data_IF_406671293102
#
_entry.id   IF_406671293102
#
_cell.length_a   1.000
_cell.length_b   1.000
_cell.length_c   1.000
_cell.angle_alpha   90.00
_cell.angle_beta   90.00
_cell.angle_gamma   90.00
#
_symmetry.space_group_name_H-M   'P 1'
#
loop_
_entity.id
_entity.type
_entity.pdbx_description
1 polymer ?
#
# COMPACT_ATOMS: atom_id res chain seq x y z
N UNK A 1 -8.67 -23.73 -15.21
CA UNK A 1 -8.49 -22.66 -14.00
C UNK A 1 -7.16 -22.21 -13.50
N UNK A 2 -6.37 -20.96 -13.86
CA UNK A 2 -5.18 -20.80 -13.32
C UNK A 2 -5.57 -19.57 -12.07
N UNK A 3 -4.66 -19.56 -10.82
CA UNK A 3 -4.70 -18.94 -10.27
C UNK A 3 -3.34 -18.39 -10.06
N UNK A 4 -3.85 -16.60 -9.81
CA UNK A 4 -2.25 -16.12 -9.91
C UNK A 4 -2.73 -15.29 -8.56
N UNK A 5 -1.83 -15.87 -7.37
CA UNK A 5 -1.44 -14.70 -6.38
C UNK A 5 -0.45 -13.57 -6.36
N UNK A 6 -0.85 -12.96 -5.97
CA UNK A 6 -0.22 -11.25 -6.23
C UNK A 6 0.22 -10.86 -4.91
N UNK A 7 -0.38 -10.84 -3.86
CA UNK A 7 -0.51 -10.25 -2.36
C UNK A 7 -1.49 -11.37 -1.49
N UNK A 8 -0.61 -10.50 -0.16
CA UNK A 8 -1.47 -11.69 1.18
C UNK A 8 -1.35 -10.71 2.43
N UNK A 9 -2.57 -10.20 3.15
CA UNK A 9 -2.73 -9.96 4.85
C UNK A 9 -2.64 -11.21 5.38
N UNK A 10 -2.56 -10.85 6.91
CA UNK A 10 -2.34 -11.94 7.98
C UNK A 10 -2.95 -11.32 8.56
N UNK A 11 -4.07 -11.86 9.73
CA UNK A 11 -4.54 -11.52 11.28
C UNK A 11 -4.43 -13.26 12.12
N UNK A 12 -4.93 -12.54 13.23
CA UNK A 12 -5.04 -14.05 13.95
C UNK A 12 -5.80 -14.96 14.08
N UNK A 13 -6.70 -14.47 12.79
CA UNK A 13 -7.77 -15.59 12.78
C UNK A 13 -8.09 -16.27 11.62
N UNK A 14 -7.55 -15.11 10.46
CA UNK A 14 -7.49 -15.47 9.10
C UNK A 14 -6.16 -14.76 8.00
N UNK A 15 -5.77 -15.64 6.99
CA UNK A 15 -4.99 -15.48 5.47
C UNK A 15 -6.03 -14.88 4.63
N UNK A 16 -5.78 -13.29 4.25
CA UNK A 16 -6.42 -13.38 3.11
C UNK A 16 -5.24 -13.02 2.00
N UNK A 17 -5.61 -13.77 0.49
CA UNK A 17 -4.65 -13.91 -0.55
C UNK A 17 -5.67 -13.03 -1.75
N UNK A 18 -4.90 -12.39 -2.41
CA UNK A 18 -4.80 -11.39 -3.69
C UNK A 18 -4.77 -12.35 -4.62
N UNK A 19 -5.87 -13.27 -5.21
CA UNK A 19 -6.16 -13.62 -6.10
C UNK A 19 -6.27 -13.17 -7.84
N UNK A 20 -5.43 -12.69 -8.45
CA UNK A 20 -5.55 -11.82 -9.15
C UNK A 20 -6.01 -11.89 -10.64
N UNK A 21 -5.88 -13.33 -11.20
CA UNK A 21 -6.63 -14.25 -12.29
C UNK A 21 -7.78 -14.31 -11.90
N UNK A 22 -8.21 -14.63 -10.54
CA UNK A 22 -9.58 -15.08 -10.20
C UNK A 22 -10.39 -13.48 -10.05
N UNK A 23 -9.80 -12.37 -9.76
CA UNK A 23 -10.55 -11.10 -9.81
C UNK A 23 -11.08 -10.91 -7.82
N UNK A 24 -10.88 -11.91 -7.30
CA UNK A 24 -11.14 -12.08 -5.80
C UNK A 24 -10.13 -11.92 -4.50
N UNK A 25 -10.26 -12.23 -3.75
CA UNK A 25 -9.79 -12.43 -2.31
C UNK A 25 -10.49 -13.85 -2.12
N UNK A 26 -9.06 -14.89 -1.67
CA UNK A 26 -9.02 -16.01 -1.14
C UNK A 26 -8.94 -15.79 0.39
N UNK A 27 -9.80 -16.31 1.38
CA UNK A 27 -9.27 -16.07 2.66
C UNK A 27 -9.70 -17.43 3.20
N UNK A 28 -8.75 -17.99 4.32
CA UNK A 28 -8.41 -18.76 4.83
C UNK A 28 -8.08 -18.67 6.28
N UNK A 29 -8.68 -19.96 7.21
CA UNK A 29 -8.74 -19.16 8.30
C UNK A 29 -7.17 -19.70 9.26
N UNK A 30 -6.95 -19.50 10.23
CA UNK A 30 -5.31 -20.15 10.97
C UNK A 30 -5.27 -21.35 10.79
N UNK A 31 -6.17 -22.26 10.56
CA UNK A 31 -6.08 -23.64 10.39
C UNK A 31 -5.76 -24.37 8.41
N UNK A 32 -5.80 -22.99 8.10
CA UNK A 32 -5.69 -23.50 6.55
C UNK A 32 -7.20 -23.60 6.04
N UNK A 33 -7.96 -23.58 6.26
CA UNK A 33 -8.89 -24.02 5.67
C UNK A 33 -10.07 -23.06 5.02
N UNK A 34 -10.08 -23.22 3.99
CA UNK A 34 -10.86 -22.01 2.44
C UNK A 34 -11.82 -21.54 2.88
N UNK A 35 -12.51 -20.32 3.38
CA UNK A 35 -13.98 -19.77 3.56
C UNK A 35 -14.64 -19.51 2.76
N UNK A 36 -15.74 -19.93 2.43
CA UNK A 36 -16.82 -19.25 1.64
C UNK A 36 -16.57 -17.54 1.26
N UNK A 37 -17.14 -17.75 0.33
CA UNK A 37 -17.31 -16.00 -0.09
C UNK A 37 -18.22 -15.55 0.26
N UNK A 38 -19.44 -16.08 0.55
CA UNK A 38 -20.56 -15.91 1.45
C UNK A 38 -20.23 -14.72 2.59
N UNK A 39 -18.93 -15.13 3.13
CA UNK A 39 -18.77 -14.63 4.79
C UNK A 39 -17.61 -13.82 4.47
N UNK A 40 -16.81 -13.53 3.37
CA UNK A 40 -15.92 -12.92 3.20
C UNK A 40 -15.95 -12.33 1.56
N UNK A 41 -16.94 -11.35 1.63
CA UNK A 41 -17.27 -11.12 -0.37
C UNK A 41 -16.36 -10.35 -0.63
N UNK A 42 -15.42 -9.42 -0.26
CA UNK A 42 -14.19 -8.77 -0.72
C UNK A 42 -15.24 -8.16 -1.78
N UNK A 43 -16.38 -7.64 -2.03
CA UNK A 43 -17.26 -7.20 -3.21
C UNK A 43 -17.13 -5.96 -3.37
N UNK A 44 -16.87 -4.85 -4.43
CA UNK A 44 -17.35 -3.31 -4.63
C UNK A 44 -17.74 -3.51 -6.22
N UNK A 45 -18.58 -3.59 -6.42
CA UNK A 45 -19.70 -3.69 -7.88
C UNK A 45 -18.93 -2.20 -8.39
N UNK A 46 -18.39 -1.45 -7.68
CA UNK A 46 -18.23 0.25 -8.82
C UNK A 46 -16.81 0.16 -9.21
N UNK A 47 -16.08 -0.96 -9.16
CA UNK A 47 -14.35 -1.52 -9.75
C UNK A 47 -15.27 -1.89 -10.87
N UNK A 48 -14.10 -0.99 -12.36
CA UNK A 48 -14.43 -1.56 -13.51
C UNK A 48 -14.06 -3.32 -13.76
N UNK A 49 -14.69 -3.78 -15.04
CA UNK A 49 -14.35 -5.02 -15.12
C UNK A 49 -12.87 -5.05 -15.92
N UNK A 50 -12.21 -5.56 -15.86
CA UNK A 50 -10.58 -5.87 -15.93
C UNK A 50 -9.68 -5.20 -15.01
N UNK A 51 -10.00 -4.80 -13.96
CA UNK A 51 -9.34 -4.84 -12.52
C UNK A 51 -9.66 -5.97 -11.49
N UNK A 52 -8.49 -6.01 -10.75
CA UNK A 52 -8.24 -7.63 -9.45
C UNK A 52 -7.33 -6.75 -8.69
N UNK A 53 -7.86 -7.55 -7.78
CA UNK A 53 -6.56 -7.24 -6.19
C UNK A 53 -5.73 -7.71 -6.76
N UNK A 54 -4.92 -6.60 -6.08
CA UNK A 54 -3.25 -6.65 -6.72
C UNK A 54 -2.58 -7.27 -5.41
N UNK A 55 -2.94 -6.42 -4.73
CA UNK A 55 -2.18 -6.66 -3.13
C UNK A 55 -3.26 -6.23 -2.07
N UNK A 56 -3.06 -6.89 -1.06
CA UNK A 56 -4.06 -6.82 -0.11
C UNK A 56 -2.98 -6.55 1.40
N UNK A 57 -3.87 -5.11 2.39
CA UNK A 57 -2.88 -5.01 3.89
C UNK A 57 -3.25 -4.67 4.54
N UNK A 58 -2.99 -5.38 5.78
CA UNK A 58 -3.68 -4.81 7.05
C UNK A 58 -3.13 -3.98 8.22
N UNK A 59 -4.12 -2.77 8.07
CA UNK A 59 -3.38 -1.81 8.53
C UNK A 59 -4.94 -1.34 9.85
N UNK A 60 -3.99 -1.01 11.63
CA UNK A 60 -4.59 -0.54 12.07
C UNK A 60 -6.43 -1.37 11.99
N UNK A 61 -6.54 -2.44 12.06
CA UNK A 61 -7.85 -3.15 12.23
C UNK A 61 -8.39 -3.24 10.89
N UNK A 62 -8.15 -2.74 9.78
CA UNK A 62 -8.67 -2.60 8.64
C UNK A 62 -7.90 -3.86 7.14
N UNK A 63 -8.43 -4.05 6.68
CA UNK A 63 -7.98 -4.51 5.14
C UNK A 63 -7.63 -3.47 3.91
N UNK A 64 -6.85 -2.99 3.60
CA UNK A 64 -6.86 -2.28 2.53
C UNK A 64 -6.47 -3.11 0.99
N UNK A 65 -7.45 -3.23 0.18
CA UNK A 65 -6.85 -4.04 -1.22
C UNK A 65 -6.82 -2.92 -2.32
N UNK A 66 -5.53 -3.43 -2.86
CA UNK A 66 -5.13 -2.71 -3.65
C UNK A 66 -5.40 -3.24 -4.98
N UNK A 67 -5.76 -2.45 -6.57
CA UNK A 67 -6.36 -3.01 -7.48
C UNK A 67 -5.92 -2.48 -8.91
N UNK A 68 -5.41 -3.35 -9.64
CA UNK A 68 -4.83 -2.84 -10.71
C UNK A 68 -5.36 -3.80 -11.86
N UNK A 69 -4.94 -3.02 -13.13
CA UNK A 69 -5.49 -3.53 -14.34
C UNK A 69 -5.26 -4.71 -14.90
N UNK A 70 -5.95 -5.92 -15.07
CA UNK A 70 -5.35 -6.83 -15.78
C UNK A 70 -4.91 -6.94 -17.23
N UNK A 71 -3.65 -7.65 -17.34
CA UNK A 71 -3.72 -8.04 -19.44
C UNK A 71 -4.71 -8.98 -19.41
N UNK A 72 -4.46 -9.63 -20.81
CA UNK A 72 -5.46 -9.91 -21.73
C UNK A 72 -5.08 -11.70 -20.87
N UNK A 73 -4.26 -11.93 -20.41
CA UNK A 73 -4.10 -13.42 -19.87
C UNK A 73 -4.64 -13.71 -18.65
N UNK A 74 -4.86 -11.76 -17.75
CA UNK A 74 -4.98 -11.99 -16.50
C UNK A 74 -3.50 -12.47 -15.43
N UNK A 75 -2.96 -12.57 -15.90
CA UNK A 75 -1.83 -12.80 -15.11
C UNK A 75 -0.61 -11.74 -14.98
N UNK A 76 -0.27 -10.74 -15.56
CA UNK A 76 0.42 -9.59 -15.18
C UNK A 76 -0.65 -8.20 -15.14
N UNK A 77 -0.18 -7.58 -14.26
CA UNK A 77 -1.00 -5.91 -14.55
C UNK A 77 -0.69 -5.13 -15.72
N UNK A 78 -1.91 -4.27 -16.12
CA UNK A 78 -0.91 -3.39 -17.26
C UNK A 78 -0.91 -1.83 -15.95
N UNK A 79 0.07 -1.51 -16.81
CA UNK A 79 0.82 0.14 -16.32
C UNK A 79 0.42 0.85 -17.16
N UNK A 80 0.22 1.99 -16.22
CA UNK A 80 -0.49 3.28 -16.85
C UNK A 80 -1.38 4.05 -15.78
N UNK A 81 -0.96 5.18 -16.20
CA UNK A 81 -1.64 5.99 -14.93
C UNK A 81 -3.30 6.14 -15.43
N UNK A 82 -3.63 6.26 -13.82
CA UNK A 82 -5.18 5.68 -13.13
C UNK A 82 -5.49 4.12 -13.51
N UNK A 83 -4.48 3.28 -13.65
CA UNK A 83 -4.70 2.27 -13.82
C UNK A 83 -4.38 1.14 -12.07
N UNK A 84 -5.13 1.84 -11.41
CA UNK A 84 -5.38 1.32 -9.90
C UNK A 84 -6.51 2.22 -9.54
N UNK A 85 -6.95 1.49 -7.94
CA UNK A 85 -8.10 1.75 -6.93
C UNK A 85 -7.38 1.21 -5.53
N UNK A 86 -7.97 1.61 -4.64
CA UNK A 86 -7.61 0.72 -3.14
C UNK A 86 -9.20 1.24 -1.97
N UNK A 87 -9.27 0.25 -1.47
CA UNK A 87 -10.60 -0.04 -1.11
C UNK A 87 -10.18 0.06 0.53
N UNK A 88 -11.18 0.28 1.20
CA UNK A 88 -11.05 0.06 2.91
C UNK A 88 -11.87 -1.28 2.83
N UNK A 89 -11.83 -2.49 3.85
CA UNK A 89 -12.83 -3.14 4.21
C UNK A 89 -12.75 -3.65 5.39
N UNK A 90 -13.32 -4.43 6.06
CA UNK A 90 -13.59 -5.15 7.89
C UNK A 90 -12.73 -6.37 7.39
N UNK A 91 -12.34 -7.21 8.49
CA UNK A 91 -11.90 -8.26 8.32
C UNK A 91 -13.08 -9.50 7.91
N UNK A 92 -14.21 -9.18 7.64
CA UNK A 92 -14.99 -9.92 7.35
C UNK A 92 -15.60 -9.99 5.88
N UNK A 93 -14.28 -9.02 4.92
CA UNK A 93 -14.68 -8.80 3.70
C UNK A 93 -15.72 -7.63 3.13
N UNK A 94 -16.54 -6.82 4.74
CA UNK A 94 -17.51 -6.08 4.03
C UNK A 94 -16.92 -4.85 3.75
N UNK A 95 -17.46 -4.26 2.61
CA UNK A 95 -16.61 -2.97 1.97
C UNK A 95 -17.15 -1.87 3.02
N UNK A 96 -16.15 -1.25 3.30
CA UNK A 96 -16.17 0.17 4.23
C UNK A 96 -16.30 1.40 2.96
N UNK A 97 -15.67 1.22 2.75
CA UNK A 97 -15.55 2.69 1.71
C UNK A 97 -14.29 2.68 0.69
N UNK A 98 -14.44 3.30 -0.43
CA UNK A 98 -13.04 3.41 -1.59
C UNK A 98 -12.40 4.81 -1.04
N UNK A 99 -11.05 4.47 -1.02
CA UNK A 99 -9.96 5.19 -0.83
C UNK A 99 -9.49 5.98 -1.39
N UNK A 100 -9.14 5.61 -2.45
CA UNK A 100 -8.65 5.84 -3.77
C UNK A 100 -9.04 5.16 -4.78
N UNK A 101 -9.35 6.21 -5.82
CA UNK A 101 -9.98 5.83 -7.19
C UNK A 101 -8.65 6.70 -8.69
N UNK A 102 -7.84 5.98 -9.43
CA UNK A 102 -7.61 6.21 -10.45
C UNK A 102 -6.29 7.36 -10.25
N UNK A 103 -6.28 8.19 -10.83
CA UNK A 103 -5.70 9.46 -10.47
C UNK A 103 -3.88 9.27 -11.05
N UNK A 104 -3.21 9.40 -9.49
CA UNK A 104 -2.13 9.15 -9.35
C UNK A 104 -1.58 7.34 -9.21
N UNK A 105 -2.65 6.44 -9.46
CA UNK A 105 -2.51 5.44 -9.35
C UNK A 105 -1.77 4.32 -10.05
N UNK A 106 -1.05 3.82 -10.41
CA UNK A 106 -0.63 3.00 -11.47
C UNK A 106 0.28 1.51 -10.57
N UNK A 107 -1.06 0.47 -10.85
CA UNK A 107 -0.37 -0.48 -10.49
C UNK A 107 -0.20 -0.98 -9.21
N UNK A 108 -0.79 -0.20 -8.15
CA UNK A 108 -0.44 0.28 -6.63
C UNK A 108 -0.45 -1.48 -5.94
N UNK A 109 0.88 -1.65 -4.89
CA UNK A 109 1.16 -2.50 -4.82
C UNK A 109 1.27 -2.19 -3.24
N UNK A 110 2.74 -1.89 -3.22
CA UNK A 110 3.05 -1.41 -1.45
C UNK A 110 2.47 -0.21 -0.85
N UNK A 111 1.84 -0.64 0.52
CA UNK A 111 1.10 0.39 1.06
C UNK A 111 1.47 0.34 2.54
N UNK A 112 1.40 1.54 3.31
CA UNK A 112 1.94 1.53 4.63
C UNK A 112 1.64 2.82 5.01
N UNK A 113 1.32 3.01 6.48
CA UNK A 113 1.31 3.92 7.27
C UNK A 113 2.32 5.08 6.75
N UNK A 114 2.09 6.70 6.80
CA UNK A 114 3.72 7.24 6.39
C UNK A 114 4.26 7.26 7.90
N UNK A 115 5.66 7.11 8.36
CA UNK A 115 6.55 7.37 9.57
C UNK A 115 6.33 8.61 9.72
N UNK A 116 5.96 8.66 11.07
CA UNK A 116 5.98 10.20 11.74
C UNK A 116 7.33 11.42 11.78
N UNK A 117 7.14 11.76 10.59
CA UNK A 117 7.93 12.90 10.47
C UNK A 117 7.33 14.25 9.79
N UNK A 118 8.28 15.40 10.03
CA UNK A 118 7.25 16.33 9.18
C UNK A 118 6.94 16.65 8.09
N UNK A 119 7.88 15.79 7.23
CA UNK A 119 7.29 15.53 5.74
C UNK A 119 6.43 15.42 5.26
N UNK A 120 5.54 14.29 6.10
CA UNK A 120 4.03 13.49 5.90
C UNK A 120 3.12 14.17 6.86
N UNK A 121 1.94 15.02 6.32
CA UNK A 121 0.93 14.68 7.58
C UNK A 121 0.62 14.05 8.41
N UNK A 122 0.11 13.64 9.16
CA UNK A 122 -0.23 13.26 10.39
C UNK A 122 -1.50 12.55 9.64
N UNK A 123 -1.03 11.03 9.93
CA UNK A 123 -1.68 9.81 9.30
C UNK A 123 -1.95 9.33 8.10
N UNK A 124 -1.29 10.30 7.01
CA UNK A 124 -0.92 9.83 6.22
C UNK A 124 -0.77 8.59 5.92
N UNK A 125 -0.89 8.09 4.29
CA UNK A 125 -0.44 6.77 3.84
C UNK A 125 0.47 6.87 2.53
N UNK A 126 1.54 6.23 2.57
CA UNK A 126 2.62 6.18 1.74
C UNK A 126 2.23 4.67 0.64
N UNK A 127 1.66 4.98 -0.89
CA UNK A 127 1.46 4.01 -1.71
C UNK A 127 2.26 4.08 -3.06
N UNK A 128 3.07 3.08 -2.69
CA UNK A 128 3.98 2.75 -4.13
C UNK A 128 3.25 1.99 -4.98
N UNK A 129 3.53 2.67 -6.39
CA UNK A 129 3.37 2.03 -7.76
C UNK A 129 4.30 1.00 -8.20
N UNK A 130 4.26 -0.15 -8.56
CA UNK A 130 4.97 -1.04 -9.12
C UNK A 130 4.50 -0.47 -11.13
N UNK A 131 4.01 0.14 -11.01
CA UNK A 131 3.57 0.09 -13.13
C UNK A 131 4.20 1.37 -13.04
N UNK A 132 5.08 2.14 -12.10
CA UNK A 132 5.81 3.76 -12.92
C UNK A 132 6.68 3.96 -11.82
N UNK A 133 7.23 2.98 -10.79
CA UNK A 133 8.03 3.61 -9.08
C UNK A 133 7.78 4.21 -8.36
N UNK A 134 6.81 4.87 -8.64
CA UNK A 134 6.73 5.95 -7.95
C UNK A 134 5.86 5.74 -6.58
N UNK A 135 6.26 6.53 -5.46
CA UNK A 135 5.40 6.72 -4.15
C UNK A 135 4.88 7.61 -4.01
N UNK A 136 3.48 7.68 -4.14
CA UNK A 136 2.36 8.47 -3.60
C UNK A 136 1.72 8.52 -2.31
N UNK A 137 1.73 9.80 -1.50
CA UNK A 137 1.19 10.49 -0.60
C UNK A 137 -0.43 10.38 -0.52
N UNK A 138 -1.05 10.06 0.31
CA UNK A 138 -2.25 10.10 0.10
C UNK A 138 -2.30 10.69 2.23
N UNK A 139 -4.07 10.88 2.15
CA UNK A 139 -3.66 11.73 3.42
C UNK A 139 -4.80 10.39 4.25
N UNK A 140 -5.36 10.75 5.29
CA UNK A 140 -6.25 9.67 6.14
C UNK A 140 -7.28 9.43 4.97
N UNK A 141 -7.80 10.28 4.53
CA UNK A 141 -9.00 10.20 3.76
C UNK A 141 -8.92 9.88 2.31
N UNK A 142 -7.49 9.79 1.89
CA UNK A 142 -7.36 9.14 0.38
C UNK A 142 -7.25 10.14 -0.36
N UNK A 143 -6.98 11.46 0.13
CA UNK A 143 -6.55 12.51 -0.85
C UNK A 143 -5.48 12.42 -1.36
N UNK A 144 -5.27 12.62 -2.61
CA UNK A 144 -3.45 12.43 -2.73
C UNK A 144 -3.29 13.88 -2.51
N UNK A 145 -1.99 13.94 -1.98
CA UNK A 145 -0.99 14.78 -1.49
C UNK A 145 0.60 15.07 -2.44
N UNK A 146 0.59 14.43 -3.06
CA UNK A 146 2.09 14.45 -3.87
C UNK A 146 3.00 13.14 -3.90
N UNK A 147 3.97 13.35 -4.32
CA UNK A 147 4.70 12.08 -4.47
C UNK A 147 6.17 12.29 -3.18
N UNK A 148 6.87 11.21 -2.87
CA UNK A 148 7.85 11.59 -2.15
C UNK A 148 8.95 12.04 -3.09
N UNK A 149 9.75 13.08 -2.38
CA UNK A 149 10.59 13.65 -2.63
C UNK A 149 12.27 13.50 -2.35
N UNK A 150 13.20 13.24 -3.53
CA UNK A 150 14.69 13.74 -2.57
C UNK A 150 15.02 14.70 -1.93
N UNK A 151 16.52 14.97 -1.44
CA UNK A 151 16.73 16.49 -1.14
C UNK A 151 16.78 17.50 -2.10
N UNK A 152 16.63 16.93 -3.31
CA UNK A 152 16.62 18.04 -4.32
C UNK A 152 15.68 18.69 -4.86
N UNK A 153 14.49 17.64 -4.15
CA UNK A 153 12.91 18.03 -4.66
C UNK A 153 12.50 17.13 -5.69
N UNK A 154 13.22 16.47 -6.40
CA UNK A 154 12.97 15.67 -7.47
C UNK A 154 11.93 14.50 -6.94
N UNK A 155 11.06 13.89 -7.49
CA UNK A 155 9.96 12.85 -7.19
C UNK A 155 10.99 11.51 -7.50
N UNK A 156 11.25 10.33 -6.38
CA UNK A 156 12.01 9.34 -5.96
C UNK A 156 11.28 8.15 -7.05
N UNK A 157 11.59 7.85 -7.97
CA UNK A 157 11.48 6.49 -8.57
C UNK A 157 12.45 5.80 -8.26
N UNK A 158 11.91 4.30 -8.21
CA UNK A 158 12.29 3.24 -7.93
C UNK A 158 11.38 2.53 -8.96
N UNK A 159 12.30 1.88 -10.35
CA UNK A 159 12.03 0.87 -10.87
C UNK A 159 11.66 -0.35 -10.42
N UNK A 160 10.37 -1.30 -10.77
CA UNK A 160 10.09 -2.01 -10.04
C UNK A 160 9.47 -2.23 -8.94
N UNK A 161 8.88 -0.94 -8.19
CA UNK A 161 8.78 -1.49 -6.82
C UNK A 161 7.49 -1.83 -6.65
N UNK A 162 7.82 -2.85 -5.66
CA UNK A 162 6.78 -3.88 -4.98
C UNK A 162 6.53 -3.77 -3.71
N UNK A 163 7.76 -3.86 -2.60
CA UNK A 163 6.76 -3.68 -1.17
C UNK A 163 7.86 -2.24 -0.65
N UNK A 164 6.98 -1.95 -0.07
CA UNK A 164 7.24 -1.03 1.07
C UNK A 164 6.92 -1.43 2.72
N UNK A 165 8.04 -0.86 3.73
CA UNK A 165 8.08 -1.61 4.95
C UNK A 165 8.44 -0.29 5.97
N UNK A 166 7.87 -0.04 6.93
CA UNK A 166 8.63 0.75 7.83
C UNK A 166 8.21 0.01 8.77
N UNK A 167 9.20 0.20 9.95
CA UNK A 167 9.40 -0.34 11.62
C UNK A 167 8.93 0.50 12.47
N UNK A 168 8.34 0.70 13.52
CA UNK A 168 8.31 1.56 14.02
C UNK A 168 9.21 1.30 15.60
N UNK A 169 9.61 -0.17 15.66
CA UNK A 169 9.78 -0.44 17.36
C UNK A 169 11.18 -0.42 16.93
N UNK A 170 12.19 0.28 15.98
CA UNK A 170 13.71 0.12 15.99
C UNK A 170 13.64 2.22 16.79
N UNK A 171 15.03 1.76 16.54
CA UNK A 171 15.23 3.21 17.17
C UNK A 171 15.47 4.48 16.04
N UNK A 172 15.06 3.79 14.80
CA UNK A 172 14.89 4.77 14.08
C UNK A 172 13.60 4.89 13.53
N UNK A 173 12.87 5.65 13.32
CA UNK A 173 11.49 5.40 13.18
C UNK A 173 11.16 6.15 11.44
N UNK A 174 12.08 6.57 11.25
CA UNK A 174 11.91 7.62 9.91
C UNK A 174 12.56 6.91 8.83
N UNK A 175 12.54 5.36 8.62
CA UNK A 175 12.96 4.68 7.65
C UNK A 175 11.99 4.29 7.37
N UNK A 176 11.69 4.35 5.56
CA UNK A 176 10.59 3.22 4.62
C UNK A 176 11.77 2.55 4.41
N UNK A 177 11.70 1.20 3.57
CA UNK A 177 12.39 -0.17 3.81
C UNK A 177 10.82 -0.23 2.20
N UNK A 178 11.84 -0.37 1.32
CA UNK A 178 11.29 -1.00 -0.13
C UNK A 178 12.26 -2.43 -0.55
N UNK A 179 11.53 -2.95 -1.42
CA UNK A 179 11.79 -4.12 -2.46
C UNK A 179 11.47 -3.28 -3.63
N UNK A 180 12.34 -4.36 -4.85
CA UNK A 180 11.91 -4.19 -6.42
C UNK A 180 12.53 -5.05 -7.13
N UNK A 181 12.06 -5.09 -8.28
CA UNK A 181 12.58 -6.24 -9.28
C UNK A 181 12.53 -5.17 -10.25
N UNK A 182 14.12 -4.78 -10.37
CA UNK A 182 14.27 -3.97 -11.81
C UNK A 182 14.40 -4.84 -12.65
N UNK A 183 15.06 -3.98 -14.20
CA UNK A 183 14.82 -4.75 -15.76
C UNK A 183 13.99 -6.09 -16.14
N UNK A 184 12.73 -5.42 -15.68
CA UNK A 184 11.74 -6.34 -15.80
C UNK A 184 11.88 -7.61 -14.81
N UNK A 185 12.43 -7.68 -13.82
CA UNK A 185 12.04 -8.52 -12.45
C UNK A 185 13.42 -9.70 -12.75
N UNK A 186 13.55 -9.13 -13.73
CA UNK A 186 15.60 -9.99 -13.71
C UNK A 186 15.83 -10.01 -12.76
N UNK A 187 15.86 -9.06 -11.94
CA UNK A 187 17.13 -8.48 -10.87
C UNK A 187 15.99 -7.95 -9.43
N UNK A 188 16.91 -8.74 -8.25
CA UNK A 188 16.20 -7.84 -6.85
C UNK A 188 16.68 -6.73 -6.47
N UNK A 189 15.95 -5.71 -5.55
CA UNK A 189 16.95 -4.68 -4.89
C UNK A 189 16.10 -4.47 -3.99
N UNK A 190 16.95 -4.84 -2.88
CA UNK A 190 15.85 -4.03 -1.43
C UNK A 190 17.18 -2.73 -1.05
N UNK A 191 16.13 -1.74 -0.34
CA UNK A 191 16.42 -0.26 -0.14
C UNK A 191 16.20 0.28 1.03
N UNK A 192 16.55 1.73 1.24
CA UNK A 192 15.83 1.78 2.50
C UNK A 192 15.97 3.89 1.90
N UNK A 193 15.08 4.61 2.41
CA UNK A 193 14.76 5.53 2.13
C UNK A 193 15.16 6.17 3.49
N UNK A 194 15.78 7.41 3.63
CA UNK A 194 16.40 8.21 5.26
C UNK A 194 15.73 9.56 4.99
N UNK A 195 15.86 10.42 6.11
CA UNK A 195 15.13 11.38 6.29
C UNK A 195 16.21 12.35 5.76
N UNK A 196 16.54 13.02 5.40
CA UNK A 196 17.76 13.91 5.42
C UNK A 196 18.11 14.67 6.70
N UNK A 197 19.31 14.48 7.15
CA UNK A 197 19.76 14.85 8.57
C UNK A 197 19.31 16.82 8.93
N UNK A 198 19.16 17.59 7.60
CA UNK A 198 18.78 18.54 8.01
C UNK A 198 17.42 19.07 8.63
N UNK A 199 17.36 19.78 9.70
CA UNK A 199 16.31 20.12 11.03
C UNK A 199 15.34 20.77 9.90
N UNK A 200 14.07 19.99 10.04
CA UNK A 200 13.12 20.59 9.11
C UNK A 200 12.73 21.83 10.15
N UNK A 201 12.32 22.51 10.29
CA UNK A 201 11.77 23.85 11.10
C UNK A 201 10.46 23.79 11.35
N UNK A 202 9.62 22.44 11.89
CA UNK A 202 8.86 22.13 12.66
C UNK A 202 7.75 23.28 13.60
N UNK A 203 7.41 24.44 13.01
CA UNK A 203 5.98 24.50 13.91
C UNK A 203 4.78 23.56 13.86
N UNK A 204 5.47 22.05 14.84
CA UNK A 204 4.39 21.31 15.28
C UNK A 204 3.01 22.10 16.17
N UNK A 205 2.24 22.27 15.11
CA UNK A 205 1.28 22.55 16.35
C UNK A 205 0.26 21.73 16.87
N UNK A 206 0.06 21.57 18.04
CA UNK A 206 -0.78 20.42 19.18
C UNK A 206 0.24 19.04 19.62
N UNK A 207 -0.24 19.55 21.21
CA UNK A 207 0.47 18.03 21.65
C UNK A 207 0.32 16.60 21.38
N UNK A 208 1.28 16.46 20.55
CA UNK A 208 0.48 14.18 20.08
C UNK A 208 -0.02 13.77 21.01
N UNK A 209 -1.11 13.19 21.34
CA UNK A 209 -1.89 12.12 21.40
C UNK A 209 -1.52 11.01 20.60
N UNK A 210 -0.52 10.57 20.75
CA UNK A 210 -0.18 8.99 20.47
C UNK A 210 1.15 8.51 20.37
N UNK A 211 1.29 7.35 20.35
CA UNK A 211 2.75 6.34 20.37
C UNK A 211 4.12 6.96 19.56
N UNK A 212 3.83 7.95 18.89
CA UNK A 212 4.96 8.38 18.30
C UNK A 212 5.37 9.66 18.57
N UNK A 213 5.74 9.38 19.64
CA UNK A 213 6.27 10.43 20.52
C UNK A 213 8.01 9.60 20.90
N UNK A 214 9.08 10.53 20.68
CA UNK A 214 9.77 11.48 21.17
C UNK A 214 9.72 13.12 19.90
N UNK A 215 9.11 14.06 20.05
CA UNK A 215 9.35 15.65 20.11
C UNK A 215 10.12 15.81 21.59
N UNK A 216 11.18 15.46 21.67
CA UNK A 216 12.10 16.22 22.69
C UNK A 216 11.96 17.22 22.19
N UNK A 217 11.75 18.73 23.36
CA UNK A 217 11.69 20.01 23.36
C UNK A 217 13.21 20.45 22.44
N UNK A 218 13.24 21.38 21.90
CA UNK A 218 14.20 22.14 21.74
C UNK A 218 14.86 23.08 21.99
#
# INVERSE_FOLDING_TARGET
>A
SGTVYKGLAITSSNLYIADFFGAKIDTYSNTFVLQSPVNFPFSDPSIPAGFAPFNIVFISGLLYVLYAKQDGAKHDDVAGPGNGFINIFNTNGVLLKRFASQGPLNSPWGMIPAPCSCEFPQGSFLVGNFGDGFINVFSSFGAWLGRVKDINGFDINIPGLWGLASNPAFSTPNIIYFASGPNAEANGLVGSLTKCPNPCPCPCPNPCFNPCNPCNPC
#
